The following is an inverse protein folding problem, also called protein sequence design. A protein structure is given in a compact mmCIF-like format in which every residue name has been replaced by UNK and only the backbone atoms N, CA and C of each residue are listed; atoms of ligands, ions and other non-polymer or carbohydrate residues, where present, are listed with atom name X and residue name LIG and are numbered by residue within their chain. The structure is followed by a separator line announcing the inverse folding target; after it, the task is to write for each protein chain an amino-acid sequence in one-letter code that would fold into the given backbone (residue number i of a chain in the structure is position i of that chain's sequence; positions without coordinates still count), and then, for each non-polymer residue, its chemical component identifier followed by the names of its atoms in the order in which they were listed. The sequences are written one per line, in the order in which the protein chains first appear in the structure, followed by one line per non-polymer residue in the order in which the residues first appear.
data_IF_288649465788
#
_entry.id   IF_288649465788
#
_cell.length_a   1.000
_cell.length_b   1.000
_cell.length_c   1.000
_cell.angle_alpha   90.00
_cell.angle_beta   90.00
_cell.angle_gamma   90.00
#
_symmetry.space_group_name_H-M   'P 1'
#
loop_
_entity.id
_entity.type
_entity.pdbx_description
1 polymer ?
#
# COMPACT_ATOMS: atom_id res chain seq x y z
N UNK A 1 7.94 -0.07 -1.71
CA UNK A 1 6.92 0.50 -1.67
C UNK A 1 7.90 2.04 -1.17
N UNK A 2 7.45 3.08 -1.96
CA UNK A 2 7.97 4.67 -1.69
C UNK A 2 6.97 5.40 -0.94
N UNK A 3 7.28 5.62 -0.17
CA UNK A 3 6.24 7.14 0.53
C UNK A 3 7.07 7.69 1.23
N UNK A 4 6.74 9.41 1.41
CA UNK A 4 7.28 10.26 2.25
C UNK A 4 8.67 10.08 2.15
N UNK A 5 9.36 10.05 0.97
CA UNK A 5 10.95 9.68 0.45
C UNK A 5 11.67 8.49 1.46
N UNK A 6 10.67 7.47 2.01
CA UNK A 6 10.99 6.32 2.64
C UNK A 6 10.86 5.51 1.78
N UNK A 7 11.38 4.26 1.69
CA UNK A 7 11.51 3.22 1.08
C UNK A 7 10.95 2.00 1.99
N UNK A 8 10.37 1.04 1.74
CA UNK A 8 9.83 -0.43 2.45
C UNK A 8 10.04 -1.32 1.43
N UNK A 9 10.32 -2.31 2.57
CA UNK A 9 10.26 -4.26 1.70
C UNK A 9 9.27 -4.82 2.49
N UNK A 10 8.63 -5.61 1.81
CA UNK A 10 7.63 -6.86 2.14
C UNK A 10 7.81 -7.95 1.55
N UNK A 11 7.16 -8.77 2.60
CA UNK A 11 6.96 -10.82 2.45
C UNK A 11 5.60 -10.21 2.69
N UNK A 12 4.38 -10.40 1.10
CA UNK A 12 3.49 -10.73 0.84
C UNK A 12 3.26 -12.14 1.89
N UNK A 13 1.91 -12.16 3.00
CA UNK A 13 1.64 -13.13 3.33
C UNK A 13 0.39 -14.01 2.64
N UNK A 14 -0.23 -12.69 2.13
CA UNK A 14 -1.55 -12.53 1.32
C UNK A 14 -1.32 -11.53 0.10
N UNK A 15 -0.89 -12.38 -1.57
CA UNK A 15 -0.80 -11.48 -2.53
C UNK A 15 -2.34 -12.05 -3.53
N UNK A 16 -3.29 -11.56 -3.69
CA UNK A 16 -4.52 -12.04 -4.39
C UNK A 16 -4.73 -10.60 -5.49
N UNK A 17 -4.76 -10.76 -6.88
CA UNK A 17 -5.21 -10.38 -7.95
C UNK A 17 -6.10 -10.56 -8.70
N UNK A 18 -7.35 -9.97 -8.50
CA UNK A 18 -8.46 -10.34 -9.41
C UNK A 18 -8.47 -8.77 -10.38
N UNK A 19 -7.87 -8.90 -11.66
CA UNK A 19 -8.85 -7.24 -11.99
C UNK A 19 -9.95 -6.90 -12.76
N UNK A 20 -10.98 -7.83 -12.33
CA UNK A 20 -12.09 -7.98 -12.20
C UNK A 20 -13.09 -7.81 -10.71
N UNK A 21 -12.62 -7.60 -9.74
CA UNK A 21 -12.92 -7.60 -8.53
C UNK A 21 -11.91 -6.78 -7.82
N UNK A 22 -10.86 -7.22 -6.83
CA UNK A 22 -9.87 -6.61 -6.33
C UNK A 22 -8.86 -7.09 -6.20
N UNK A 23 -8.11 -6.24 -5.92
CA UNK A 23 -6.44 -6.26 -5.67
C UNK A 23 -6.21 -6.68 -3.48
N UNK A 24 -5.99 -7.37 -3.24
CA UNK A 24 -5.29 -7.72 -1.95
C UNK A 24 -4.05 -8.46 -1.73
N UNK A 25 -3.07 -7.33 -0.69
CA UNK A 25 -1.73 -7.67 -0.58
C UNK A 25 -1.54 -7.37 1.00
N UNK A 26 -1.22 -8.36 1.74
CA UNK A 26 -0.86 -7.94 2.86
C UNK A 26 0.28 -9.03 3.37
N UNK A 27 0.69 -8.29 4.14
CA UNK A 27 1.98 -9.16 4.92
C UNK A 27 2.89 -8.08 5.65
N UNK A 28 3.88 -8.46 6.01
CA UNK A 28 5.39 -8.21 6.92
C UNK A 28 6.08 -7.51 6.33
N UNK A 29 6.95 -6.50 6.96
CA UNK A 29 8.35 -5.80 6.20
C UNK A 29 9.10 -4.96 7.34
N UNK A 30 9.32 -3.91 6.82
CA UNK A 30 10.17 -2.99 7.47
C UNK A 30 10.30 -2.17 6.51
N UNK A 31 11.00 -0.27 7.08
CA UNK A 31 11.75 0.25 6.02
C UNK A 31 13.14 -0.17 5.77
N UNK A 32 13.71 0.37 4.60
CA UNK A 32 15.14 -0.10 4.47
C UNK A 32 16.15 0.55 5.32
N UNK A 33 16.71 -0.21 5.99
CA UNK A 33 17.96 0.84 6.97
C UNK A 33 16.98 0.29 8.27
N UNK A 34 15.70 0.46 8.65
CA UNK A 34 15.44 0.10 10.02
C UNK A 34 15.65 -1.38 10.41
N UNK A 35 15.46 -0.77 11.85
CA UNK A 35 14.65 -2.14 12.34
C UNK A 35 13.45 -2.79 12.87
N UNK A 36 12.99 -1.48 13.48
CA UNK A 36 11.73 -1.38 13.56
C UNK A 36 10.62 -2.46 12.24
N UNK A 37 9.86 -3.60 12.71
CA UNK A 37 8.83 -3.64 11.85
C UNK A 37 7.90 -3.00 11.26
N UNK A 38 6.89 -3.67 10.22
CA UNK A 38 6.01 -2.97 9.14
C UNK A 38 5.20 -3.65 8.68
N UNK A 39 3.75 -3.24 9.16
CA UNK A 39 2.86 -4.45 7.91
C UNK A 39 2.09 -3.56 6.89
N UNK A 40 2.17 -4.01 5.87
CA UNK A 40 1.91 -3.92 4.20
C UNK A 40 0.15 -4.34 4.62
N UNK A 41 -0.92 -3.67 3.97
CA UNK A 41 -2.02 -3.85 3.95
C UNK A 41 -2.69 -3.27 2.98
N UNK A 42 -3.20 -4.19 1.68
CA UNK A 42 -3.72 -3.24 0.28
C UNK A 42 -4.60 -4.01 0.09
N UNK A 43 -6.36 -2.77 -0.17
CA UNK A 43 -7.03 -3.13 -0.19
C UNK A 43 -7.92 -2.40 -1.46
N UNK A 44 -7.37 -3.02 -2.48
CA UNK A 44 -8.22 -2.03 -3.99
C UNK A 44 -9.22 -3.08 -4.60
N UNK A 45 -10.60 -2.03 -4.85
CA UNK A 45 -11.66 -2.39 -5.37
C UNK A 45 -11.79 -1.74 -6.74
N UNK A 46 -12.07 -2.55 -7.63
CA UNK A 46 -12.85 -2.03 -9.20
C UNK A 46 -14.29 -2.40 -9.14
N UNK A 47 -14.92 -0.42 -9.36
CA UNK A 47 -16.36 -0.59 -9.56
C UNK A 47 -16.38 0.06 -10.34
N UNK A 48 -17.39 0.06 -11.48
CA UNK A 48 -18.00 0.42 -12.46
C UNK A 48 -16.49 0.87 -13.25
N UNK A 49 -15.42 0.23 -13.58
CA UNK A 49 -14.50 0.53 -14.14
C UNK A 49 -13.72 1.65 -13.73
N UNK A 50 -13.45 2.06 -12.40
CA UNK A 50 -12.55 2.89 -11.36
C UNK A 50 -11.87 2.50 -10.35
N UNK A 51 -10.93 2.80 -10.12
CA UNK A 51 -10.04 1.90 -8.88
C UNK A 51 -10.25 2.66 -7.90
N UNK A 52 -10.91 1.75 -7.06
CA UNK A 52 -10.93 2.76 -5.07
C UNK A 52 -9.98 1.64 -4.39
N UNK A 53 -10.33 2.84 -3.36
CA UNK A 53 -9.24 1.97 -2.10
C UNK A 53 -7.95 2.95 -1.49
N UNK A 54 -7.23 1.51 -0.69
CA UNK A 54 -5.94 2.33 -0.47
C UNK A 54 -4.81 1.01 -0.14
N UNK A 55 -3.63 1.36 -0.10
CA UNK A 55 -2.71 0.29 0.65
C UNK A 55 -1.78 1.88 1.50
N UNK A 56 -1.79 0.56 2.95
CA UNK A 56 -1.16 1.49 3.87
C UNK A 56 -0.48 0.73 4.32
N UNK A 57 0.49 1.20 5.25
CA UNK A 57 1.58 0.62 6.16
C UNK A 57 1.41 1.05 7.73
N UNK A 58 1.22 0.22 8.53
CA UNK A 58 1.43 0.26 10.10
C UNK A 58 3.02 0.59 10.30
N UNK A 59 3.65 1.15 10.74
CA UNK A 59 4.89 1.18 11.31
C UNK A 59 4.92 0.56 12.64
N UNK A 60 5.83 -0.16 13.08
CA UNK A 60 5.85 -0.96 14.74
C UNK A 60 5.30 -1.67 14.87
N UNK A 61 4.66 -2.65 14.23
CA UNK A 61 3.86 -3.82 14.22
C UNK A 61 4.11 -4.70 12.95
N UNK A 62 4.06 -6.11 13.28
CA UNK A 62 4.37 -7.01 12.60
C UNK A 62 3.08 -8.04 12.33
N UNK A 63 1.86 -7.58 12.59
CA UNK A 63 0.52 -8.33 11.95
C UNK A 63 -0.55 -7.53 11.75
N UNK A 64 -1.52 -7.89 11.15
CA UNK A 64 -2.76 -6.94 11.00
C UNK A 64 -3.80 -6.95 12.56
N UNK A 65 -4.10 -5.62 12.36
CA UNK A 65 -5.05 -5.41 13.81
C UNK A 65 -4.21 -5.26 14.99
N UNK A 66 -3.00 -5.30 14.30
CA UNK A 66 -2.25 -4.09 16.06
C UNK A 66 -2.88 -2.64 15.58
N UNK A 67 -2.85 -2.04 16.48
CA UNK A 67 -2.70 -0.47 16.61
C UNK A 67 -1.07 -0.17 16.53
N UNK A 68 -1.12 0.84 15.08
CA UNK A 68 -0.45 1.87 15.56
C UNK A 68 -0.18 3.76 15.62
N UNK A 69 0.66 4.29 16.49
CA UNK A 69 0.64 5.65 16.43
C UNK A 69 0.84 6.17 14.88
N UNK A 70 1.98 5.47 14.25
CA UNK A 70 2.72 5.60 13.21
C UNK A 70 2.05 4.85 11.92
N UNK A 71 1.50 5.78 10.91
CA UNK A 71 0.92 4.86 9.80
C UNK A 71 1.51 6.00 8.29
N UNK A 72 1.15 5.14 7.47
CA UNK A 72 1.67 6.02 6.06
C UNK A 72 1.11 5.11 5.00
N UNK A 73 -0.37 5.74 4.41
CA UNK A 73 -0.89 5.09 3.52
C UNK A 73 -1.54 6.52 2.10
N UNK A 74 -1.64 5.53 1.17
CA UNK A 74 -1.87 6.32 -0.42
C UNK A 74 -3.34 5.79 -0.81
N UNK A 75 -4.06 6.10 -1.56
CA UNK A 75 -5.17 5.54 -2.39
C UNK A 75 -6.00 6.98 -2.80
N UNK A 76 -7.27 6.83 -2.74
CA UNK A 76 -8.31 7.52 -3.96
C UNK A 76 -9.21 8.27 -2.28
N UNK A 77 -8.07 8.79 -1.23
CA UNK A 77 -8.73 10.00 -0.39
C UNK A 77 -9.15 11.19 -1.31
N UNK A 78 -10.04 11.68 -0.86
CA UNK A 78 -10.86 13.10 -1.24
C UNK A 78 -10.65 14.14 -2.98
N UNK A 79 -10.72 12.54 -3.62
CA UNK A 79 -10.53 13.18 -4.88
C UNK A 79 -8.86 12.87 -5.65
N UNK A 80 -8.10 12.19 -5.07
CA UNK A 80 -6.91 11.16 -5.32
C UNK A 80 -7.00 10.41 -6.11
N UNK A 81 -6.74 10.00 -7.38
CA UNK A 81 -6.67 9.20 -8.59
C UNK A 81 -5.24 7.94 -8.11
N UNK A 82 -6.29 6.69 -8.00
CA UNK A 82 -4.92 6.16 -7.86
C UNK A 82 -4.91 5.25 -9.26
N UNK A 83 -3.59 5.82 -9.53
CA UNK A 83 -3.24 4.77 -10.76
C UNK A 83 -2.83 3.60 -10.79
N UNK A 84 -3.30 2.31 -11.77
CA UNK A 84 -2.19 1.47 -11.93
C UNK A 84 -1.82 1.23 -12.94
N UNK A 85 -0.51 0.42 -13.13
CA UNK A 85 0.07 -0.06 -14.20
C UNK A 85 0.32 -2.08 -13.98
N UNK A 86 0.41 -1.93 -15.00
CA UNK A 86 0.48 -3.49 -15.02
C UNK A 86 1.78 -3.77 -16.55
N UNK A 87 2.15 -5.06 -16.06
CA UNK A 87 3.87 -5.32 -16.63
C UNK A 87 3.74 -6.79 -16.13
N UNK A 88 3.02 -7.56 -16.79
CA UNK A 88 3.12 -8.91 -16.64
C UNK A 88 2.18 -9.57 -15.49
N UNK A 89 3.21 -10.21 -14.83
CA UNK A 89 2.44 -10.52 -13.05
C UNK A 89 2.99 -9.14 -12.20
N UNK A 90 4.02 -8.27 -12.49
CA UNK A 90 4.22 -6.95 -12.23
C UNK A 90 2.84 -6.23 -12.13
N UNK A 91 2.02 -5.88 -10.54
CA UNK A 91 1.39 -4.76 -10.73
C UNK A 91 2.14 -3.46 -10.09
N UNK A 92 2.37 -2.22 -10.33
CA UNK A 92 2.53 -1.12 -9.58
C UNK A 92 1.26 0.34 -9.15
N UNK A 93 0.96 0.30 -8.42
CA UNK A 93 0.03 1.25 -7.91
C UNK A 93 0.86 2.59 -7.15
N UNK A 94 0.52 3.80 -7.44
CA UNK A 94 0.88 5.16 -7.62
C UNK A 94 -0.75 5.89 -7.52
N UNK A 95 -0.47 6.63 -5.83
CA UNK A 95 -1.53 7.56 -5.67
C UNK A 95 -0.99 8.44 -4.30
N UNK A 96 -1.66 9.64 -4.13
CA UNK A 96 -1.62 10.72 -3.20
C UNK A 96 -1.31 9.77 -2.04
N UNK A 97 -0.23 10.29 -1.09
CA UNK A 97 0.26 9.62 0.49
C UNK A 97 -0.31 10.61 1.57
N UNK A 98 -0.39 10.19 2.98
CA UNK A 98 -1.22 10.87 3.93
C UNK A 98 -0.56 9.80 5.23
N UNK A 99 0.26 10.29 6.29
CA UNK A 99 0.68 9.84 7.39
C UNK A 99 -0.68 9.89 8.22
N UNK A 100 0.08 9.44 9.43
CA UNK A 100 -1.53 9.38 10.67
C UNK A 100 -2.26 10.05 11.09
N UNK A 101 -1.77 11.58 10.84
CA UNK A 101 -2.36 12.89 11.19
C UNK A 101 -3.46 13.67 10.12
N UNK A 102 -3.28 12.49 8.86
CA UNK A 102 -3.96 13.16 7.66
C UNK A 102 -3.17 14.49 6.92
N UNK A 103 -1.98 14.29 7.36
CA UNK A 103 -0.98 15.24 6.53
C UNK A 103 -0.74 14.57 4.71
N UNK A 104 -0.91 15.90 3.98
CA UNK A 104 -0.22 15.07 3.04
C UNK A 104 1.15 15.09 2.63
N UNK A 105 1.99 13.70 2.26
CA UNK A 105 3.27 13.50 2.33
C UNK A 105 3.58 13.05 0.88
N UNK A 106 3.01 13.52 -0.49
CA UNK A 106 3.44 13.40 -1.75
C UNK A 106 2.76 12.21 -2.05
N UNK A 107 3.63 11.86 -3.48
CA UNK A 107 3.12 10.32 -3.85
C UNK A 107 3.61 9.58 -3.37
N UNK A 108 3.37 8.22 -3.52
CA UNK A 108 3.47 6.89 -3.13
C UNK A 108 3.49 5.55 -4.12
N UNK A 109 4.48 5.35 -3.93
CA UNK A 109 4.48 4.25 -5.14
C UNK A 109 4.46 2.70 -4.53
N UNK A 110 3.79 1.59 -4.92
CA UNK A 110 3.55 0.50 -4.12
C UNK A 110 3.59 -0.41 -5.56
N UNK A 111 4.79 -1.14 -5.65
CA UNK A 111 4.95 -2.58 -6.30
C UNK A 111 4.93 -3.80 -5.98
N UNK A 112 4.39 -4.52 -6.47
CA UNK A 112 4.47 -6.14 -6.32
C UNK A 112 4.25 -7.01 -7.40
N UNK A 113 4.76 -8.17 -7.29
CA UNK A 113 4.31 -9.38 -7.75
C UNK A 113 3.71 -10.76 -6.94
N UNK A 114 2.27 -11.05 -7.36
CA UNK A 114 2.22 -12.19 -6.95
C UNK A 114 2.03 -13.73 -7.52
N UNK A 115 3.02 -13.47 -8.68
CA UNK A 115 3.04 -15.01 -9.37
C UNK A 115 3.92 -15.12 -10.51
#
# INVERSE_FOLDING_TARGET
MAIDGRNFEFTPALCAVDFNDSILVHGPGKEVGAAEPSYLDVDITFLDGETHGEFRIDIGVDGQFRSSEDMLAAGDRGNGALAMAESGSVVTLTAPGWNSRGDDVGEASLTFDCG
#
